data_IF_972323902296
#
_entry.id   IF_972323902296
#
_cell.length_a   1.000
_cell.length_b   1.000
_cell.length_c   1.000
_cell.angle_alpha   90.00
_cell.angle_beta   90.00
_cell.angle_gamma   90.00
#
_symmetry.space_group_name_H-M   'P 1'
#
loop_
_entity.id
_entity.type
_entity.pdbx_description
1 polymer ?
#
# COMPACT_ATOMS: atom_id res chain seq x y z
N UNK A 1 -3.68 1.59 27.79
CA UNK A 1 -3.24 1.00 26.38
C UNK A 1 -3.29 1.65 25.55
N UNK A 2 -1.73 1.38 25.04
CA UNK A 2 -2.29 2.34 23.57
C UNK A 2 -2.20 1.07 22.60
N UNK A 3 -3.14 1.19 21.59
CA UNK A 3 -3.20 0.72 20.57
C UNK A 3 -2.03 0.20 19.73
N UNK A 4 -1.44 -1.06 19.62
CA UNK A 4 0.22 -1.17 19.46
C UNK A 4 -0.40 -1.26 17.41
N UNK A 5 -1.14 -1.02 16.96
CA UNK A 5 -1.43 -1.27 15.20
C UNK A 5 -0.89 -0.24 14.64
N UNK A 6 0.41 -0.94 13.78
CA UNK A 6 0.59 -0.01 13.07
C UNK A 6 0.35 1.27 11.86
N UNK A 7 0.55 2.49 12.34
CA UNK A 7 -0.54 3.62 11.51
C UNK A 7 -0.77 3.15 9.95
N UNK A 8 -1.78 3.12 9.57
CA UNK A 8 -2.12 3.28 7.66
C UNK A 8 -2.47 4.36 7.36
N UNK A 9 -1.83 4.42 5.79
CA UNK A 9 -2.46 5.37 4.77
C UNK A 9 -3.69 4.83 4.55
N UNK A 10 -4.19 3.54 4.27
CA UNK A 10 -5.09 3.14 4.05
C UNK A 10 -6.33 2.44 4.64
N UNK A 11 -5.87 2.59 5.70
CA UNK A 11 -7.49 2.09 6.78
C UNK A 11 -7.60 2.92 7.94
N UNK A 12 -8.22 4.40 8.25
CA UNK A 12 -8.37 4.32 9.53
C UNK A 12 -7.79 3.21 10.77
N UNK A 13 -8.02 3.71 12.34
CA UNK A 13 -7.68 3.22 12.95
C UNK A 13 -8.97 2.34 13.70
N UNK A 14 -8.81 1.13 13.96
CA UNK A 14 -10.07 0.38 14.36
C UNK A 14 -10.98 -0.10 13.42
N UNK A 15 -10.44 0.30 12.04
CA UNK A 15 -11.54 -0.36 10.86
C UNK A 15 -11.18 -1.85 10.77
N UNK A 16 -11.97 -2.14 10.19
CA UNK A 16 -12.13 -3.60 9.99
C UNK A 16 -11.44 -3.93 8.24
N UNK A 17 -10.44 -4.87 8.34
CA UNK A 17 -9.56 -5.06 6.80
C UNK A 17 -10.34 -6.02 6.21
N UNK A 18 -11.66 -6.67 6.39
CA UNK A 18 -12.45 -6.90 5.98
C UNK A 18 -12.21 -6.62 4.61
N UNK A 19 -12.35 -6.84 2.99
CA UNK A 19 -12.87 -6.43 1.71
C UNK A 19 -14.51 -6.13 1.86
N UNK A 20 -14.64 -4.87 1.84
CA UNK A 20 -15.94 -3.81 2.42
C UNK A 20 -16.44 -3.62 1.10
N UNK A 21 -16.12 -4.48 0.18
CA UNK A 21 -16.55 -3.65 -1.41
C UNK A 21 -16.74 -4.35 -2.53
N UNK A 22 -16.93 -4.10 -3.52
CA UNK A 22 -17.64 -4.53 -4.73
C UNK A 22 -16.35 -4.65 -5.91
N UNK A 23 -16.27 -6.07 -5.58
CA UNK A 23 -15.36 -6.35 -7.11
C UNK A 23 -15.44 -5.31 -8.46
N UNK A 24 -14.23 -4.93 -8.74
CA UNK A 24 -14.05 -4.45 -9.80
C UNK A 24 -14.93 -4.84 -11.21
N UNK A 25 -15.96 -4.80 -12.27
CA UNK A 25 -16.69 -5.27 -12.93
C UNK A 25 -15.48 -5.75 -14.25
N UNK A 26 -14.37 -4.63 -14.23
CA UNK A 26 -13.02 -4.89 -15.61
C UNK A 26 -12.12 -4.04 -15.43
N UNK A 27 -11.11 -4.58 -14.85
CA UNK A 27 -9.47 -3.75 -14.82
C UNK A 27 -9.38 -3.26 -16.18
N UNK A 28 -9.22 -4.08 -17.24
CA UNK A 28 -9.40 -3.51 -18.84
C UNK A 28 -10.38 -2.16 -18.88
N UNK A 29 -11.32 -2.10 -18.65
CA UNK A 29 -12.78 -1.02 -19.05
C UNK A 29 -12.15 -0.02 -18.03
N UNK A 30 -11.63 -0.06 -16.54
CA UNK A 30 -11.78 1.12 -15.76
C UNK A 30 -10.17 1.45 -16.22
N UNK A 31 -9.33 0.81 -16.78
CA UNK A 31 -8.08 1.46 -17.37
C UNK A 31 -6.85 1.20 -16.11
N UNK A 32 -7.51 -0.05 -15.53
CA UNK A 32 -6.67 -0.18 -14.24
C UNK A 32 -4.72 -0.52 -14.41
N UNK A 33 -4.55 -0.88 -15.81
CA UNK A 33 -3.68 -1.83 -16.04
C UNK A 33 -2.38 -0.88 -16.41
N UNK A 34 -2.89 0.13 -16.50
CA UNK A 34 -2.14 1.41 -16.70
C UNK A 34 -1.39 1.80 -15.30
N UNK A 35 -2.51 2.50 -14.28
CA UNK A 35 -2.08 3.19 -13.06
C UNK A 35 -1.43 2.37 -11.99
N UNK A 36 -1.82 1.05 -12.48
CA UNK A 36 -1.07 0.02 -12.05
C UNK A 36 0.32 -0.06 -11.73
N UNK A 37 0.86 -0.16 -13.17
CA UNK A 37 1.81 -0.21 -13.84
C UNK A 37 2.44 1.01 -13.34
N UNK A 38 2.16 2.10 -13.44
CA UNK A 38 2.45 3.64 -12.55
C UNK A 38 2.93 3.75 -11.14
N UNK A 39 2.11 3.32 -10.69
CA UNK A 39 1.72 2.96 -8.83
C UNK A 39 3.16 1.83 -8.35
N UNK A 40 3.38 1.18 -9.43
CA UNK A 40 4.66 -0.35 -9.14
C UNK A 40 5.95 -0.04 -9.45
N UNK A 41 6.51 1.46 -8.71
CA UNK A 41 7.51 1.99 -8.74
C UNK A 41 9.07 0.84 -8.76
N UNK A 42 8.95 -0.02 -8.26
CA UNK A 42 10.00 -0.73 -7.80
C UNK A 42 9.96 -2.06 -8.48
N UNK A 43 8.50 -2.82 -9.43
CA UNK A 43 8.30 -4.01 -10.14
C UNK A 43 7.72 -4.72 -9.14
N UNK A 44 7.62 -4.43 -7.35
CA UNK A 44 7.47 -5.54 -6.54
C UNK A 44 6.02 -5.39 -6.11
N UNK A 45 5.28 -4.55 -6.30
CA UNK A 45 4.03 -3.98 -5.77
C UNK A 45 2.62 -4.04 -6.36
N UNK A 46 2.65 -4.55 -7.98
CA UNK A 46 1.82 -4.55 -8.83
C UNK A 46 0.47 -5.39 -8.48
N UNK A 47 0.79 -6.61 -7.74
CA UNK A 47 -0.37 -7.20 -7.32
C UNK A 47 -1.12 -6.68 -5.78
N UNK A 48 -0.04 -5.59 -4.84
CA UNK A 48 -0.82 -5.66 -3.83
C UNK A 48 -1.65 -3.68 -4.25
N UNK A 49 -1.48 -3.16 -5.20
CA UNK A 49 -1.62 -2.25 -5.87
C UNK A 49 -3.38 -2.96 -6.72
N UNK A 50 -2.89 -3.67 -7.50
CA UNK A 50 -4.09 -4.43 -8.37
C UNK A 50 -5.13 -4.44 -6.75
N UNK A 51 -5.14 -5.02 -5.57
CA UNK A 51 -6.28 -5.81 -4.94
C UNK A 51 -6.53 -4.51 -4.30
N UNK A 52 -5.95 -3.33 -3.89
CA UNK A 52 -6.70 -1.93 -3.83
C UNK A 52 -7.19 -1.12 -4.78
N UNK A 53 -7.02 -1.50 -5.77
CA UNK A 53 -7.61 -0.77 -7.14
C UNK A 53 -8.85 -1.98 -7.49
N UNK A 54 -9.18 -2.97 -7.05
CA UNK A 54 -9.53 -4.08 -7.53
C UNK A 54 -11.16 -3.80 -6.56
N UNK A 55 -10.56 -3.20 -5.21
CA UNK A 55 -11.39 -3.54 -4.19
C UNK A 55 -12.37 -2.19 -4.61
N UNK A 56 -13.73 -1.66 -4.84
CA UNK A 56 -13.97 -0.64 -4.49
C UNK A 56 -14.83 -0.54 -3.59
N UNK A 57 -14.53 0.15 -2.63
CA UNK A 57 -14.76 0.72 -1.59
C UNK A 57 -16.32 1.41 -1.09
N UNK A 58 -17.24 0.44 -0.60
CA UNK A 58 -18.69 1.19 -0.33
C UNK A 58 -18.50 1.99 0.90
N UNK A 59 -17.86 2.13 1.76
CA UNK A 59 -17.88 2.31 3.32
C UNK A 59 -17.84 3.74 3.35
N UNK A 60 -18.63 4.75 2.83
CA UNK A 60 -18.28 6.41 3.47
C UNK A 60 -16.90 6.69 4.33
N UNK A 61 -16.49 6.41 5.45
CA UNK A 61 -16.22 6.23 6.38
C UNK A 61 -14.87 6.00 5.54
N UNK A 62 -14.10 4.94 4.86
CA UNK A 62 -13.37 4.60 4.56
C UNK A 62 -12.79 5.44 3.64
N UNK A 63 -13.70 5.77 2.65
CA UNK A 63 -13.72 6.70 1.55
C UNK A 63 -13.23 7.95 1.91
N UNK A 64 -13.99 8.55 2.72
CA UNK A 64 -13.28 9.81 3.61
C UNK A 64 -11.81 9.76 3.69
N UNK A 65 -11.51 8.83 4.58
CA UNK A 65 -10.14 8.40 5.24
C UNK A 65 -9.18 8.84 4.05
N UNK A 66 -9.61 8.04 3.13
CA UNK A 66 -8.58 7.99 1.91
C UNK A 66 -8.55 9.06 1.01
N UNK A 67 -9.60 9.71 1.31
CA UNK A 67 -9.54 11.68 0.15
C UNK A 67 -8.89 11.84 1.29
N UNK A 68 -8.84 12.14 2.93
CA UNK A 68 -8.63 12.79 3.43
C UNK A 68 -6.88 12.93 3.44
N UNK A 69 -6.40 11.69 3.50
CA UNK A 69 -5.05 11.64 3.41
C UNK A 69 -4.22 11.63 2.31
N UNK A 70 -5.27 11.62 0.89
CA UNK A 70 -4.61 11.86 -0.52
C UNK A 70 -4.43 13.28 -0.73
N UNK A 71 -5.63 14.25 0.00
CA UNK A 71 -5.53 15.43 0.21
C UNK A 71 -4.52 16.10 0.70
N UNK A 72 -3.74 15.46 1.97
CA UNK A 72 -2.51 16.48 2.81
C UNK A 72 -1.43 15.93 2.11
N UNK A 73 -1.00 15.06 1.25
CA UNK A 73 -0.31 14.60 0.23
C UNK A 73 -0.02 15.50 -0.89
N UNK A 74 -1.37 16.08 -1.21
CA UNK A 74 -0.82 17.22 -2.60
C UNK A 74 -1.03 18.19 -1.44
N UNK A 75 -1.28 18.58 -0.46
CA UNK A 75 -1.65 20.06 0.44
C UNK A 75 -0.20 20.24 0.81
N UNK A 76 0.35 19.45 1.12
CA UNK A 76 1.50 19.30 1.89
C UNK A 76 2.86 18.66 1.30
N UNK A 77 3.60 19.26 0.29
CA UNK A 77 4.46 19.10 -1.06
C UNK A 77 6.07 18.57 -0.23
N UNK A 78 6.10 19.27 1.35
CA UNK A 78 7.10 18.70 2.31
C UNK A 78 6.78 17.05 2.48
N UNK A 79 5.92 16.87 2.85
CA UNK A 79 5.50 15.75 3.58
C UNK A 79 5.61 14.58 2.25
N UNK A 80 5.26 14.99 1.29
CA UNK A 80 5.35 14.30 -0.11
C UNK A 80 6.79 13.93 -0.52
N UNK A 81 7.72 14.79 -0.78
CA UNK A 81 8.59 14.49 -0.65
C UNK A 81 9.46 13.93 0.47
N UNK A 82 9.16 14.18 1.78
CA UNK A 82 9.75 13.07 2.78
C UNK A 82 9.26 11.60 2.80
N UNK A 83 8.59 11.62 1.95
CA UNK A 83 7.77 10.48 1.83
C UNK A 83 8.65 9.62 0.42
N UNK A 84 8.77 10.34 -0.26
CA UNK A 84 9.65 9.98 -1.35
C UNK A 84 10.84 9.12 -0.77
N UNK A 85 11.76 10.32 -0.36
CA UNK A 85 13.51 10.24 -0.09
C UNK A 85 12.99 8.86 1.03
N UNK A 86 12.57 8.64 1.85
CA UNK A 86 12.17 7.39 2.64
C UNK A 86 11.96 5.86 1.92
N UNK A 87 11.13 5.96 1.07
CA UNK A 87 10.56 5.16 0.50
C UNK A 87 11.74 4.07 0.37
N UNK A 88 12.78 4.38 -0.46
CA UNK A 88 13.45 3.71 -1.14
C UNK A 88 14.74 2.65 0.34
N UNK A 89 14.72 3.59 1.51
CA UNK A 89 15.69 3.16 2.26
C UNK A 89 14.64 2.02 3.11
N UNK A 90 13.17 1.81 3.02
CA UNK A 90 12.32 0.99 3.30
C UNK A 90 12.26 0.03 2.69
N UNK A 91 12.29 -0.23 1.15
CA UNK A 91 12.83 -1.17 0.25
C UNK A 91 13.60 -1.93 0.54
N UNK A 92 15.22 -1.19 0.50
CA UNK A 92 15.97 -2.13 1.23
C UNK A 92 16.15 -2.70 2.20
N UNK A 93 15.61 -1.97 3.19
CA UNK A 93 15.22 -2.93 4.42
C UNK A 93 14.73 -4.22 4.53
N UNK A 94 13.21 -4.03 3.66
CA UNK A 94 12.27 -4.82 3.08
C UNK A 94 13.37 -6.16 2.63
N UNK A 95 13.96 -5.99 1.69
CA UNK A 95 14.80 -6.79 0.74
C UNK A 95 15.87 -7.87 1.92
N UNK A 96 16.40 -6.75 2.63
CA UNK A 96 17.27 -7.46 3.90
C UNK A 96 16.67 -8.77 4.76
N UNK A 97 14.92 -8.66 5.05
CA UNK A 97 14.71 -9.54 5.57
C UNK A 97 14.56 -10.84 4.53
N UNK A 98 14.83 -10.65 3.53
CA UNK A 98 13.83 -11.76 2.49
C UNK A 98 15.42 -12.79 2.11
N UNK A 99 16.59 -11.77 2.43
CA UNK A 99 18.02 -12.82 1.63
C UNK A 99 18.20 -13.58 3.25
N UNK A 100 17.53 -13.03 4.52
CA UNK A 100 17.69 -14.75 5.92
C UNK A 100 17.55 -15.69 5.97
N UNK A 101 16.97 -16.55 4.49
CA UNK A 101 17.03 -17.47 4.12
C UNK A 101 17.73 -18.06 4.29
N UNK A 102 19.13 -18.42 5.28
CA UNK A 102 20.26 -19.14 5.32
C UNK A 102 19.79 -20.33 5.51
N UNK A 103 20.02 -21.09 4.13
CA UNK A 103 20.13 -22.36 3.78
C UNK A 103 21.41 -22.54 3.79
N UNK A 104 22.29 -23.02 4.46
CA UNK A 104 23.49 -23.66 4.04
C UNK A 104 23.44 -24.76 5.25
N UNK A 105 23.49 -26.03 4.53
CA UNK A 105 24.00 -27.20 5.96
C UNK A 105 25.85 -27.23 5.99
N UNK A 106 25.52 -26.81 7.22
CA UNK A 106 26.64 -27.02 7.81
C UNK A 106 27.97 -28.15 7.52
N UNK A 107 28.73 -28.42 6.84
CA UNK A 107 29.54 -29.33 6.23
C UNK A 107 30.04 -30.13 7.74
N UNK A 108 29.86 -30.81 8.08
CA UNK A 108 30.04 -31.82 9.14
C UNK A 108 31.83 -32.50 8.89
#
# INVERSE_FOLDING_TARGET
>A
MSDTTPPSLLYPPGHDRRRSGRAAPSEADLGLGAIIRALDYDGRHSRFVASVLAELPTDPALIAYRQDVLDDLVRLPALAAGCAALLPQLADLASLGRASHWSDPIPL
#
